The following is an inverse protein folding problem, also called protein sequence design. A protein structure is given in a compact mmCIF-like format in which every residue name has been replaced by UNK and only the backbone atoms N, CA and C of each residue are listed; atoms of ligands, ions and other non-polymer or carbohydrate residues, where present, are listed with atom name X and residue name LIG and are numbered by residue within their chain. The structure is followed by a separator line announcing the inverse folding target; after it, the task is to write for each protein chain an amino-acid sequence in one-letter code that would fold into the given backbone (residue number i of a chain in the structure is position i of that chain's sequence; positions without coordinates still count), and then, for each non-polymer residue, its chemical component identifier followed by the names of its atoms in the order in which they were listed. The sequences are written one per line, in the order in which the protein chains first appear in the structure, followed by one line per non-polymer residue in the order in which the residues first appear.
data_IF_273876869274
#
_entry.id   IF_273876869274
#
_cell.length_a   1.000
_cell.length_b   1.000
_cell.length_c   1.000
_cell.angle_alpha   90.00
_cell.angle_beta   90.00
_cell.angle_gamma   90.00
#
_symmetry.space_group_name_H-M   'P 1'
#
loop_
_entity.id
_entity.type
_entity.pdbx_description
1 polymer ?
#
# COMPACT_ATOMS: atom_id res chain seq x y z
N UNK A 1 24.90 -1.71 -18.02
CA UNK A 1 24.46 -0.85 -17.55
C UNK A 1 24.72 -0.09 -16.06
N UNK A 2 25.37 -0.81 -15.20
CA UNK A 2 25.65 -0.51 -13.99
C UNK A 2 24.35 -0.57 -12.97
N UNK A 3 23.44 -1.19 -13.39
CA UNK A 3 21.58 -1.15 -12.66
C UNK A 3 22.04 -2.46 -11.73
N UNK A 4 21.69 -2.02 -10.38
CA UNK A 4 21.39 -2.67 -9.19
C UNK A 4 20.17 -3.88 -9.56
N UNK A 5 20.35 -5.17 -9.57
CA UNK A 5 19.47 -6.27 -9.63
C UNK A 5 18.73 -6.92 -8.74
N UNK A 6 18.74 -5.28 -7.34
CA UNK A 6 17.89 -5.94 -6.10
C UNK A 6 16.34 -5.31 -6.40
N UNK A 7 15.30 -5.82 -5.43
CA UNK A 7 14.45 -5.54 -5.32
C UNK A 7 14.30 -3.94 -4.60
N UNK A 8 14.20 -2.88 -5.22
CA UNK A 8 13.76 -1.45 -5.27
C UNK A 8 12.62 -1.47 -3.43
N UNK A 9 11.48 -1.86 -3.70
CA UNK A 9 10.63 -2.27 -2.92
C UNK A 9 11.03 -3.67 -1.49
N UNK A 10 11.14 -3.11 -0.62
CA UNK A 10 11.39 -4.16 0.79
C UNK A 10 10.26 -4.12 1.36
N UNK A 11 9.31 -5.13 1.99
CA UNK A 11 8.35 -5.45 2.57
C UNK A 11 8.66 -6.07 4.31
N UNK A 12 8.53 -5.27 5.00
CA UNK A 12 8.16 -5.72 6.20
C UNK A 12 7.14 -5.81 6.92
N UNK A 13 6.81 -7.17 7.05
CA UNK A 13 5.62 -8.35 7.42
C UNK A 13 5.94 -8.36 8.96
N UNK A 14 4.71 -8.68 9.64
CA UNK A 14 4.60 -9.19 10.75
C UNK A 14 5.27 -10.05 11.64
N UNK A 15 5.72 -10.99 10.94
CA UNK A 15 6.79 -11.93 11.41
C UNK A 15 8.62 -11.78 11.17
N UNK A 16 8.86 -10.27 10.40
CA UNK A 16 9.69 -9.93 10.07
C UNK A 16 11.04 -10.83 9.60
N UNK A 17 10.42 -11.98 9.07
CA UNK A 17 11.29 -12.80 8.51
C UNK A 17 12.52 -12.22 7.77
N UNK A 18 14.00 -12.77 7.66
CA UNK A 18 14.87 -12.05 7.02
C UNK A 18 15.03 -10.58 7.05
N UNK A 19 14.59 -9.71 7.93
CA UNK A 19 14.74 -8.04 7.74
C UNK A 19 15.16 -7.88 9.30
N UNK A 20 16.84 -7.62 8.29
CA UNK A 20 17.98 -7.15 9.57
C UNK A 20 18.10 -5.33 8.21
N UNK A 21 19.14 -4.70 8.76
CA UNK A 21 19.87 -3.61 8.67
C UNK A 21 20.19 -3.54 7.14
N UNK A 22 21.26 -4.46 7.12
CA UNK A 22 21.58 -4.62 5.88
C UNK A 22 20.16 -4.39 4.48
N UNK A 23 19.19 -5.18 4.94
CA UNK A 23 18.35 -5.43 3.84
C UNK A 23 17.33 -3.98 3.88
N UNK A 24 17.52 -3.36 5.48
CA UNK A 24 16.44 -1.89 5.39
C UNK A 24 17.20 -1.26 4.19
N UNK A 25 18.25 -0.87 4.33
CA UNK A 25 19.50 -0.32 3.78
C UNK A 25 19.43 -0.04 2.41
N UNK A 26 19.11 -1.40 1.83
CA UNK A 26 19.38 -1.60 0.36
C UNK A 26 17.71 -1.49 -0.33
N UNK A 27 16.79 -0.43 0.26
CA UNK A 27 15.52 -0.24 -0.07
C UNK A 27 15.37 1.27 -0.70
N UNK A 28 14.86 1.30 -2.07
CA UNK A 28 14.42 2.44 -1.84
C UNK A 28 12.54 3.04 -1.73
N UNK A 29 12.30 1.82 -1.17
CA UNK A 29 11.06 2.05 -0.56
C UNK A 29 10.54 0.59 0.37
N UNK A 30 10.41 1.16 1.84
CA UNK A 30 9.74 0.60 2.96
C UNK A 30 8.61 0.17 2.82
N UNK A 31 7.61 -1.38 2.60
CA UNK A 31 6.08 -1.24 2.69
C UNK A 31 6.11 -2.20 3.80
N UNK A 32 5.65 -1.66 5.01
CA UNK A 32 4.87 -2.38 6.27
C UNK A 32 3.47 -3.19 5.57
N UNK A 33 3.54 -4.07 5.37
CA UNK A 33 2.40 -5.37 5.22
C UNK A 33 1.86 -5.49 6.72
N UNK A 34 0.52 -5.05 6.56
CA UNK A 34 -0.30 -5.41 7.61
C UNK A 34 -1.13 -6.77 7.08
N UNK A 35 -2.11 -6.36 5.59
CA UNK A 35 -2.82 -8.01 5.72
C UNK A 35 -2.48 -8.41 4.14
N UNK A 36 -3.19 -8.79 4.03
CA UNK A 36 -2.81 -9.48 2.22
C UNK A 36 -4.43 -9.41 1.48
N UNK A 37 -4.80 -9.47 0.75
CA UNK A 37 -5.96 -9.08 -0.32
C UNK A 37 -6.73 -10.43 -0.23
N UNK A 38 -6.42 -10.89 -0.52
CA UNK A 38 -6.06 -13.08 -1.05
C UNK A 38 -6.77 -13.66 -0.22
N UNK A 39 -6.21 -13.00 0.99
CA UNK A 39 -7.18 -13.70 2.23
C UNK A 39 -6.62 -12.95 3.75
N UNK A 40 -7.48 -11.71 3.99
CA UNK A 40 -7.76 -11.11 4.56
C UNK A 40 -7.90 -11.27 6.20
N UNK A 41 -7.27 -11.20 7.21
CA UNK A 41 -7.33 -11.99 8.67
C UNK A 41 -6.39 -13.36 8.61
N UNK A 42 -5.90 -13.77 7.90
CA UNK A 42 -5.30 -14.78 7.85
C UNK A 42 -3.72 -14.98 7.83
N UNK A 43 -3.52 -13.92 7.54
CA UNK A 43 -1.66 -13.60 7.97
C UNK A 43 -0.97 -14.41 6.95
N UNK A 44 0.37 -14.52 7.40
CA UNK A 44 1.37 -14.89 6.36
C UNK A 44 1.61 -16.66 6.26
N UNK A 45 2.04 -17.44 5.16
CA UNK A 45 2.71 -18.37 5.62
C UNK A 45 3.31 -19.17 4.40
N UNK A 46 4.51 -19.49 5.22
CA UNK A 46 5.70 -20.23 3.97
C UNK A 46 5.43 -21.82 4.35
N UNK A 47 4.64 -22.62 3.25
CA UNK A 47 4.40 -24.10 4.02
C UNK A 47 6.66 -24.91 3.83
N UNK A 48 6.10 -25.77 4.99
CA UNK A 48 7.62 -26.09 5.31
C UNK A 48 8.84 -26.73 4.21
N UNK A 49 7.48 -27.48 3.23
CA UNK A 49 8.21 -28.14 2.06
C UNK A 49 8.95 -27.06 0.92
N UNK A 50 8.91 -25.45 1.11
CA UNK A 50 8.98 -24.82 0.34
C UNK A 50 10.25 -24.04 0.96
N UNK A 51 10.47 -24.79 2.40
CA UNK A 51 12.10 -23.37 3.35
C UNK A 51 12.83 -24.70 2.91
N UNK A 52 13.77 -24.51 1.67
CA UNK A 52 15.08 -24.80 1.56
C UNK A 52 15.97 -24.66 2.42
N UNK A 53 17.10 -24.75 2.16
CA UNK A 53 18.49 -24.57 3.32
C UNK A 53 18.58 -22.99 2.77
N UNK A 54 18.64 -22.36 1.23
CA UNK A 54 18.42 -21.26 0.81
C UNK A 54 17.93 -20.46 1.56
N UNK A 55 16.08 -20.83 1.42
CA UNK A 55 15.31 -19.94 1.71
C UNK A 55 15.43 -19.56 3.60
N UNK A 56 15.99 -20.89 4.07
CA UNK A 56 16.37 -21.00 5.51
C UNK A 56 17.00 -19.73 6.06
N UNK A 57 17.95 -19.52 4.94
CA UNK A 57 18.96 -18.91 5.26
C UNK A 57 18.59 -17.42 5.08
N UNK A 58 18.38 -17.04 4.67
CA UNK A 58 17.77 -15.79 3.84
C UNK A 58 16.77 -15.30 4.83
N UNK A 59 15.69 -15.90 5.35
CA UNK A 59 14.74 -15.63 6.49
C UNK A 59 14.92 -16.22 8.14
N UNK A 60 16.61 -16.48 8.36
CA UNK A 60 17.00 -16.34 9.93
C UNK A 60 15.76 -17.67 10.33
N UNK A 61 15.76 -18.69 9.86
CA UNK A 61 14.81 -20.15 10.20
C UNK A 61 15.71 -21.38 10.06
N UNK A 62 15.25 -22.33 10.20
CA UNK A 62 15.64 -23.54 10.10
C UNK A 62 14.64 -24.36 8.44
N UNK A 63 16.00 -24.66 8.12
CA UNK A 63 15.59 -25.47 6.52
C UNK A 63 13.89 -26.64 6.65
N UNK A 64 12.72 -26.84 6.21
CA UNK A 64 11.74 -27.58 6.21
C UNK A 64 10.94 -27.47 8.08
N UNK A 65 11.05 -26.01 7.99
CA UNK A 65 10.43 -25.31 9.30
C UNK A 65 9.25 -24.67 8.29
N UNK A 66 8.04 -24.63 8.44
CA UNK A 66 7.11 -23.84 8.04
C UNK A 66 7.07 -22.35 9.40
N UNK A 67 7.56 -21.06 8.25
CA UNK A 67 7.29 -20.24 8.51
C UNK A 67 5.46 -19.56 8.73
N UNK A 68 5.39 -19.16 9.61
CA UNK A 68 4.00 -18.32 10.26
C UNK A 68 3.97 -16.35 10.83
N UNK A 69 3.22 -16.04 9.96
CA UNK A 69 3.29 -14.70 10.67
C UNK A 69 1.80 -14.34 10.35
N UNK A 70 1.24 -13.76 12.08
CA UNK A 70 0.02 -13.77 12.67
C UNK A 70 -0.60 -12.47 11.88
N UNK A 71 -1.56 -12.58 11.52
CA UNK A 71 -2.54 -11.45 10.84
C UNK A 71 -3.17 -11.01 12.82
N UNK A 72 -3.23 -9.44 12.05
CA UNK A 72 -2.47 -7.94 12.19
C UNK A 72 -1.40 -8.23 11.98
N UNK A 73 -0.10 -7.30 11.79
CA UNK A 73 0.83 -7.52 12.22
C UNK A 73 0.91 -7.20 13.87
N UNK A 74 1.70 -8.01 14.37
CA UNK A 74 1.07 -8.05 15.81
C UNK A 74 1.85 -6.98 17.05
N UNK A 75 2.72 -6.68 16.45
CA UNK A 75 2.92 -5.06 17.70
C UNK A 75 2.18 -4.07 17.16
N UNK A 76 1.20 -4.15 16.57
CA UNK A 76 0.81 -2.28 16.21
C UNK A 76 -0.15 -2.81 16.34
N UNK A 77 -1.30 -2.15 17.38
CA UNK A 77 -2.38 -2.11 17.64
C UNK A 77 -3.20 -0.63 17.65
N UNK A 78 -2.50 0.15 17.38
CA UNK A 78 -2.56 1.70 17.42
C UNK A 78 -2.24 2.35 16.26
N UNK A 79 -2.68 3.36 15.28
CA UNK A 79 -2.12 4.43 14.72
C UNK A 79 -0.88 5.03 14.87
N UNK A 80 -0.45 5.17 16.50
CA UNK A 80 0.61 5.50 16.94
C UNK A 80 1.68 4.66 17.48
N UNK A 81 1.49 3.09 17.30
CA UNK A 81 2.57 1.89 16.76
C UNK A 81 3.13 1.81 15.63
N UNK A 82 1.85 2.23 14.87
CA UNK A 82 2.23 2.41 13.03
C UNK A 82 3.04 3.75 13.15
N UNK A 83 2.99 4.73 13.15
CA UNK A 83 3.69 5.96 13.34
C UNK A 83 5.15 5.75 13.76
N UNK A 84 5.89 4.85 15.07
CA UNK A 84 6.61 4.31 15.38
C UNK A 84 7.33 4.02 15.05
N UNK A 85 6.91 3.07 14.35
CA UNK A 85 7.66 1.51 13.24
C UNK A 85 7.90 2.11 12.17
N UNK A 86 6.72 3.57 11.36
CA UNK A 86 7.05 4.37 10.40
C UNK A 86 8.72 4.70 10.58
N UNK A 87 8.71 5.96 11.54
CA UNK A 87 9.87 6.49 12.18
C UNK A 87 10.81 5.61 12.42
N UNK A 88 11.00 4.86 12.84
CA UNK A 88 11.87 3.64 12.99
C UNK A 88 12.38 3.17 11.82
N UNK A 89 11.52 2.91 10.78
CA UNK A 89 11.83 2.58 9.52
C UNK A 89 13.08 3.85 8.53
N UNK A 90 12.11 4.94 8.90
CA UNK A 90 13.10 6.09 8.40
C UNK A 90 14.48 6.33 9.22
N UNK A 91 14.54 6.05 10.33
CA UNK A 91 16.23 6.45 10.89
C UNK A 91 16.69 5.31 10.41
N UNK A 92 16.34 3.89 9.80
CA UNK A 92 17.18 2.34 9.23
C UNK A 92 17.44 3.03 8.15
N UNK A 93 16.35 3.72 7.39
CA UNK A 93 17.22 4.12 6.34
C UNK A 93 16.46 5.44 5.80
N UNK A 94 17.03 6.76 5.51
CA UNK A 94 16.18 7.91 5.72
C UNK A 94 15.92 8.27 4.21
N UNK A 95 17.13 7.85 3.59
CA UNK A 95 16.39 7.95 2.21
C UNK A 95 15.37 6.96 1.06
N UNK A 96 15.10 5.88 2.13
CA UNK A 96 13.63 4.92 1.63
C UNK A 96 12.16 5.70 2.25
N UNK A 97 11.59 5.68 1.15
CA UNK A 97 9.84 6.12 1.17
C UNK A 97 9.46 4.72 2.36
N UNK A 98 8.42 5.08 3.21
CA UNK A 98 7.26 4.30 3.77
C UNK A 98 6.17 4.16 3.71
N UNK A 99 6.02 3.56 2.77
CA UNK A 99 4.31 2.58 2.45
C UNK A 99 4.00 1.72 3.47
N UNK A 100 2.51 1.77 3.60
CA UNK A 100 1.83 0.75 4.58
C UNK A 100 0.62 -0.33 3.51
N UNK A 101 0.68 -1.42 3.17
CA UNK A 101 -0.17 -2.35 2.88
C UNK A 101 -1.30 -2.32 3.50
N UNK A 102 -2.54 -2.38 3.29
CA UNK A 102 -3.93 -2.69 3.63
C UNK A 102 -4.75 -3.12 2.66
N UNK A 103 -5.84 -4.13 3.19
CA UNK A 103 -6.67 -4.48 2.12
C UNK A 103 -8.01 -4.14 1.86
N UNK A 104 -8.37 -4.16 0.53
CA UNK A 104 -9.82 -3.69 0.69
C UNK A 104 -10.38 -4.60 1.41
N UNK A 105 -11.36 -3.43 2.38
CA UNK A 105 -12.38 -4.22 3.50
C UNK A 105 -13.19 -3.18 3.71
N UNK A 106 -14.60 -3.33 4.52
CA UNK A 106 -14.98 -1.64 4.84
C UNK A 106 -14.56 -1.49 6.26
N UNK A 107 -14.56 -0.06 6.17
CA UNK A 107 -13.61 0.97 7.19
C UNK A 107 -12.03 1.27 6.27
N UNK A 108 -11.39 0.33 5.28
CA UNK A 108 -10.30 0.80 5.00
C UNK A 108 -9.75 2.29 4.61
N UNK A 109 -10.53 3.14 4.18
CA UNK A 109 -10.61 4.70 4.33
C UNK A 109 -10.51 5.20 4.98
N UNK A 110 -10.97 4.92 6.52
CA UNK A 110 -10.67 5.23 7.77
C UNK A 110 -8.70 4.85 8.38
N UNK A 111 -8.80 3.26 8.32
CA UNK A 111 -7.52 3.35 8.86
C UNK A 111 -6.50 3.89 7.85
N UNK A 112 -6.56 4.27 6.18
CA UNK A 112 -5.95 4.56 5.41
C UNK A 112 -5.47 5.98 6.02
N UNK A 113 -6.87 7.15 6.41
CA UNK A 113 -6.35 8.41 6.69
C UNK A 113 -5.45 8.39 8.25
N UNK A 114 -5.62 7.38 9.37
CA UNK A 114 -4.41 7.01 9.88
C UNK A 114 -3.22 6.59 9.87
N UNK A 115 -2.77 6.44 8.17
CA UNK A 115 -1.58 5.95 7.78
C UNK A 115 -0.84 7.24 7.29
N UNK A 116 -2.32 7.96 7.07
CA UNK A 116 -1.49 9.32 6.31
C UNK A 116 -1.33 10.37 7.63
N UNK A 117 -1.72 10.39 8.58
CA UNK A 117 -1.84 10.89 9.53
C UNK A 117 -0.05 10.56 10.09
N UNK A 118 -0.30 9.26 10.28
CA UNK A 118 1.41 8.26 10.74
C UNK A 118 2.87 8.44 9.87
N UNK A 119 2.59 9.78 9.34
CA UNK A 119 3.68 10.32 8.13
C UNK A 119 4.05 9.41 6.93
N UNK A 120 3.12 8.22 7.05
CA UNK A 120 3.31 7.06 5.64
C UNK A 120 3.14 8.01 4.34
N UNK A 121 4.85 7.88 3.39
CA UNK A 121 4.25 8.62 2.06
C UNK A 121 3.46 7.93 1.08
N UNK A 122 3.09 6.47 1.61
CA UNK A 122 2.30 5.77 0.59
C UNK A 122 1.35 4.75 1.31
N UNK A 123 0.04 4.17 0.70
CA UNK A 123 -0.89 3.23 1.22
C UNK A 123 -1.24 2.68 0.00
N UNK A 124 -0.61 0.91 0.01
CA UNK A 124 -1.29 0.27 -0.88
C UNK A 124 -2.91 -0.20 -0.66
N UNK A 125 -4.28 -0.29 -1.15
CA UNK A 125 -4.74 -1.09 -1.07
C UNK A 125 -5.12 -2.01 -2.19
N UNK A 126 -4.94 -3.12 -1.35
CA UNK A 126 -5.16 -4.56 -1.73
C UNK A 126 -6.13 -5.34 -2.15
N UNK A 127 -6.83 -5.62 -3.97
CA UNK A 127 -7.96 -6.55 -3.76
C UNK A 127 -7.96 -7.80 -3.38
N UNK A 128 -8.92 -8.45 -3.54
CA UNK A 128 -9.05 -10.04 -3.12
C UNK A 128 -8.36 -10.70 -3.83
N UNK A 129 -8.38 -10.50 -5.30
CA UNK A 129 -7.44 -11.26 -6.20
C UNK A 129 -5.96 -11.06 -6.43
N UNK A 130 -4.99 -12.10 -5.70
CA UNK A 130 -3.97 -12.03 -6.21
C UNK A 130 -2.88 -12.96 -5.10
N UNK A 131 -1.92 -12.45 -4.99
CA UNK A 131 -0.89 -12.54 -4.13
C UNK A 131 -0.87 -14.35 -3.20
N UNK A 132 -1.47 -15.40 -3.77
CA UNK A 132 -1.74 -16.63 -3.36
C UNK A 132 -1.13 -17.46 -3.21
N UNK A 133 0.54 -17.66 -3.68
CA UNK A 133 1.14 -18.45 -3.54
C UNK A 133 1.41 -19.70 -2.02
N UNK A 134 0.30 -19.41 -1.30
CA UNK A 134 0.82 -20.15 -0.22
C UNK A 134 -0.82 -20.15 0.57
N UNK A 135 -1.99 -20.04 -0.02
CA UNK A 135 -3.16 -19.49 0.23
C UNK A 135 -4.13 -20.80 -0.04
N UNK A 136 -4.98 -21.03 0.38
CA UNK A 136 -5.83 -22.17 -0.03
C UNK A 136 -7.23 -21.51 -0.74
N UNK A 137 -7.45 -22.36 -1.38
CA UNK A 137 -8.65 -22.10 -2.36
C UNK A 137 -9.92 -22.02 -2.17
N UNK A 138 -10.19 -22.07 -0.59
CA UNK A 138 -11.65 -21.73 -0.18
C UNK A 138 -11.09 -19.75 -0.15
N UNK A 139 -10.06 -19.56 0.51
CA UNK A 139 -9.96 -18.10 0.68
C UNK A 139 -9.66 -17.13 -0.72
N UNK A 140 -9.44 -17.83 -1.46
CA UNK A 140 -8.93 -17.31 -2.76
C UNK A 140 -10.17 -17.17 -3.58
N UNK A 141 -10.99 -17.92 -2.88
CA UNK A 141 -12.32 -18.18 -4.04
C UNK A 141 -13.52 -17.23 -3.15
N UNK A 142 -13.38 -16.60 -2.34
CA UNK A 142 -14.60 -16.34 -1.16
C UNK A 142 -14.25 -15.34 0.14
N UNK A 143 -12.59 -15.32 0.03
CA UNK A 143 -12.31 -14.16 0.84
C UNK A 143 -12.16 -12.70 0.39
N UNK A 144 -12.32 -11.39 1.36
CA UNK A 144 -11.41 -10.33 0.47
C UNK A 144 -12.73 -9.47 -0.37
N UNK A 145 -12.31 -8.25 -0.91
CA UNK A 145 -13.40 -7.39 -1.72
C UNK A 145 -12.56 -7.32 -2.83
N UNK A 146 -13.20 -6.62 -3.80
CA UNK A 146 -12.49 -5.93 -4.85
C UNK A 146 -11.67 -4.71 -4.42
N UNK A 147 -11.06 -4.48 -5.32
CA UNK A 147 -10.07 -3.32 -5.21
C UNK A 147 -10.72 -2.03 -5.09
N UNK A 148 -11.80 -2.02 -6.05
CA UNK A 148 -12.44 -0.96 -6.56
C UNK A 148 -13.37 -0.56 -5.18
N UNK A 149 -13.70 -1.21 -4.36
CA UNK A 149 -14.24 -0.99 -3.04
C UNK A 149 -13.54 -0.17 -2.11
N UNK A 150 -12.57 -0.60 -2.02
CA UNK A 150 -11.35 -0.03 -1.06
C UNK A 150 -10.93 1.40 -1.62
N UNK A 151 -10.20 1.44 -2.87
CA UNK A 151 -9.73 2.10 -3.48
C UNK A 151 -10.66 3.31 -3.27
N UNK A 152 -11.83 3.32 -3.90
CA UNK A 152 -13.37 4.40 -3.78
C UNK A 152 -13.54 4.93 -2.44
N UNK A 153 -13.41 4.15 -1.68
CA UNK A 153 -13.66 4.65 0.05
C UNK A 153 -12.00 5.40 0.28
N UNK A 154 -11.53 4.89 0.25
CA UNK A 154 -9.78 5.20 0.63
C UNK A 154 -9.67 7.12 -0.22
N UNK A 155 -10.27 6.71 -1.09
CA UNK A 155 -9.85 8.46 -1.74
C UNK A 155 -10.95 9.14 -1.12
N UNK A 156 -12.32 8.91 -1.08
CA UNK A 156 -13.36 9.38 -0.59
C UNK A 156 -12.87 10.22 0.69
N UNK A 157 -12.58 9.24 1.66
CA UNK A 157 -11.97 9.62 3.12
C UNK A 157 -10.69 10.47 3.11
N UNK A 158 -10.27 10.14 2.10
CA UNK A 158 -8.49 10.95 2.22
C UNK A 158 -8.84 12.58 1.72
N UNK A 159 -9.95 12.61 0.84
CA UNK A 159 -10.24 13.86 0.02
C UNK A 159 -11.14 14.56 0.97
N UNK A 160 -12.31 14.09 2.18
CA UNK A 160 -12.96 14.20 2.94
C UNK A 160 -12.38 15.07 3.94
N UNK A 161 -10.63 14.41 4.41
CA UNK A 161 -10.07 14.96 5.71
C UNK A 161 -8.92 15.45 5.31
N UNK A 162 -9.03 16.54 4.03
CA UNK A 162 -8.08 16.71 3.13
C UNK A 162 -6.58 16.55 3.68
N UNK A 163 -6.77 14.56 3.83
CA UNK A 163 -5.15 13.92 3.65
C UNK A 163 -4.73 13.47 2.12
N UNK A 164 -5.32 13.75 1.27
CA UNK A 164 -5.13 13.05 -0.09
C UNK A 164 -3.84 13.49 -0.55
N UNK A 165 -4.04 15.21 -0.64
CA UNK A 165 -2.83 15.66 -1.06
C UNK A 165 -1.41 14.92 -0.27
N UNK A 166 -1.07 14.55 1.14
CA UNK A 166 -0.18 14.34 1.18
C UNK A 166 0.92 13.13 1.19
N UNK A 167 -0.24 11.91 1.00
CA UNK A 167 0.36 10.57 0.38
C UNK A 167 -0.26 9.54 -1.10
N UNK A 168 0.74 9.35 -1.50
CA UNK A 168 0.22 8.26 -2.70
C UNK A 168 -0.52 7.19 -2.47
N UNK A 169 -1.64 6.94 -3.32
CA UNK A 169 -2.43 5.84 -3.22
C UNK A 169 -1.82 4.96 -4.32
N UNK A 170 -1.93 3.40 -4.21
CA UNK A 170 -1.43 2.22 -4.56
C UNK A 170 -2.32 1.86 -5.03
N UNK A 171 -2.53 1.06 -5.84
CA UNK A 171 -3.83 -0.39 -6.16
C UNK A 171 -2.97 -1.49 -6.51
N UNK A 172 -3.50 -2.91 -6.23
CA UNK A 172 -3.00 -3.83 -6.62
C UNK A 172 -4.54 -5.09 -6.36
N UNK A 173 -4.76 -5.88 -6.99
CA UNK A 173 -5.88 -6.74 -7.05
C UNK A 173 -6.34 -7.54 -8.63
N UNK A 174 -5.67 -8.11 -9.36
CA UNK A 174 -5.62 -8.51 -11.05
C UNK A 174 -5.99 -8.04 -11.78
N UNK A 175 -5.28 -6.29 -11.57
CA UNK A 175 -5.02 -5.42 -13.15
C UNK A 175 -4.13 -5.86 -14.33
N UNK A 176 -4.35 -6.25 -15.10
CA UNK A 176 -4.80 -6.32 -16.30
C UNK A 176 -4.33 -5.56 -17.48
N UNK A 177 -5.18 -4.76 -17.80
CA UNK A 177 -5.39 -4.01 -18.78
C UNK A 177 -4.65 -2.51 -18.06
N UNK A 178 -5.11 -1.75 -19.25
CA UNK A 178 -4.96 -0.01 -19.43
C UNK A 178 -6.02 0.18 -19.30
N UNK A 179 -7.63 0.01 -19.72
CA UNK A 179 -8.60 0.17 -18.88
C UNK A 179 -8.65 -0.18 -17.30
N UNK A 180 -8.48 -1.26 -16.99
CA UNK A 180 -7.91 -1.57 -15.55
C UNK A 180 -7.02 -0.03 -14.75
N UNK A 181 -5.74 0.42 -15.02
CA UNK A 181 -5.17 1.20 -14.89
C UNK A 181 -5.94 2.75 -15.04
N UNK A 182 -6.88 3.11 -16.02
CA UNK A 182 -7.47 4.11 -16.02
C UNK A 182 -8.46 4.40 -15.38
N UNK A 183 -9.43 2.74 -15.05
CA UNK A 183 -10.56 3.16 -14.01
C UNK A 183 -9.99 3.46 -12.84
N UNK A 184 -8.86 2.59 -12.07
CA UNK A 184 -8.19 2.57 -11.05
C UNK A 184 -7.55 4.01 -10.96
N UNK A 185 -6.92 5.23 -11.89
CA UNK A 185 -6.75 6.50 -11.80
C UNK A 185 -7.76 7.13 -11.80
N UNK A 186 -9.65 6.85 -12.48
CA UNK A 186 -10.52 7.62 -11.79
C UNK A 186 -11.22 7.63 -10.39
N UNK A 187 -10.84 6.34 -10.10
CA UNK A 187 -11.13 6.03 -8.98
C UNK A 187 -9.60 6.38 -7.56
N UNK A 188 -9.23 7.06 -8.27
CA UNK A 188 -8.20 7.66 -7.24
C UNK A 188 -7.12 7.48 -6.74
N UNK A 189 -6.36 6.42 -7.60
CA UNK A 189 -5.07 5.56 -7.76
C UNK A 189 -3.81 6.43 -8.18
N UNK A 190 -2.77 6.72 -7.82
CA UNK A 190 -1.89 7.33 -7.93
C UNK A 190 -0.47 6.18 -8.98
N UNK A 191 -0.10 5.33 -8.47
CA UNK A 191 0.20 4.11 -8.75
C UNK A 191 -0.38 2.37 -8.60
N UNK A 192 0.05 1.78 -9.81
CA UNK A 192 -0.60 0.32 -10.05
C UNK A 192 0.19 -0.61 -9.78
N UNK A 193 -0.29 -1.84 -9.04
CA UNK A 193 0.37 -2.77 -8.78
C UNK A 193 0.08 -4.04 -9.56
N UNK A 194 1.21 -4.83 -10.48
CA UNK A 194 1.09 -6.03 -11.07
C UNK A 194 1.43 -6.91 -10.85
N UNK A 195 1.11 -8.17 -10.30
CA UNK A 195 1.53 -9.30 -10.10
C UNK A 195 1.26 -10.56 -11.40
N UNK A 196 0.00 -11.13 -11.18
CA UNK A 196 0.07 -12.52 -11.95
C UNK A 196 -0.01 -12.15 -13.39
N UNK A 197 -0.51 -10.65 -14.14
CA UNK A 197 -0.59 -11.03 -15.39
C UNK A 197 1.26 -10.59 -15.95
N UNK A 198 2.11 -10.34 -15.22
CA UNK A 198 3.58 -10.30 -14.87
C UNK A 198 4.03 -12.06 -15.52
N UNK A 199 3.17 -12.50 -14.06
CA UNK A 199 3.47 -13.88 -14.73
C UNK A 199 3.16 -14.70 -15.45
N UNK A 200 2.13 -13.79 -15.99
CA UNK A 200 1.43 -15.35 -17.41
C UNK A 200 2.49 -14.54 -18.26
N UNK A 201 2.87 -13.29 -18.74
CA UNK A 201 3.84 -13.23 -19.40
C UNK A 201 5.23 -13.24 -19.77
N UNK A 202 5.43 -14.13 -18.46
CA UNK A 202 6.50 -15.26 -18.42
C UNK A 202 6.29 -16.04 -18.62
N UNK A 203 4.81 -16.62 -18.61
CA UNK A 203 4.53 -18.19 -18.88
C UNK A 203 3.83 -18.61 -18.10
N UNK A 204 3.48 -18.10 -17.16
CA UNK A 204 2.47 -18.73 -16.20
C UNK A 204 1.46 -19.25 -16.80
N UNK A 205 0.96 -20.53 -16.62
CA UNK A 205 -0.63 -21.36 -17.23
C UNK A 205 -1.35 -21.13 -15.97
N UNK A 206 -1.75 -20.66 -14.82
CA UNK A 206 -2.92 -19.70 -13.99
C UNK A 206 -3.28 -21.58 -13.23
N UNK A 207 -2.67 -22.86 -13.05
CA UNK A 207 -2.39 -23.89 -12.44
C UNK A 207 -2.98 -23.95 -11.28
N UNK A 208 -3.02 -22.42 -10.75
CA UNK A 208 -2.84 -22.39 -9.00
C UNK A 208 -2.51 -23.62 -7.81
N UNK A 209 -1.35 -24.10 -8.55
CA UNK A 209 -0.91 -25.33 -7.71
C UNK A 209 0.37 -24.60 -6.95
N UNK A 210 0.48 -23.27 -7.13
CA UNK A 210 1.54 -22.87 -6.47
C UNK A 210 2.35 -23.14 -4.85
N UNK A 211 1.06 -23.21 -4.36
CA UNK A 211 1.30 -23.61 -2.47
C UNK A 211 1.92 -25.03 -2.62
N UNK A 212 2.05 -25.97 -3.78
CA UNK A 212 2.18 -27.56 -3.79
C UNK A 212 3.93 -27.39 -3.66
N UNK A 213 4.49 -26.50 -4.21
CA UNK A 213 5.58 -26.46 -4.74
C UNK A 213 5.83 -27.46 -6.40
N UNK A 214 4.74 -27.07 -6.85
CA UNK A 214 4.88 -28.50 -8.33
C UNK A 214 4.66 -27.56 -9.83
N UNK A 215 5.01 -26.53 -9.49
CA UNK A 215 4.72 -25.45 -11.20
C UNK A 215 5.19 -26.29 -11.91
N UNK A 216 4.55 -26.24 -13.22
CA UNK A 216 5.09 -27.53 -14.39
C UNK A 216 6.01 -26.61 -15.07
N UNK A 217 5.64 -25.54 -14.88
CA UNK A 217 6.31 -24.44 -15.89
C UNK A 217 7.66 -23.46 -15.24
N UNK A 218 7.91 -24.12 -14.17
CA UNK A 218 9.38 -23.62 -13.28
C UNK A 218 9.37 -22.43 -12.61
N UNK A 219 8.15 -21.13 -12.95
CA UNK A 219 8.04 -20.51 -12.12
C UNK A 219 7.90 -20.04 -10.57
N UNK A 220 6.73 -20.83 -9.62
CA UNK A 220 6.37 -20.73 -8.67
C UNK A 220 6.79 -22.17 -7.65
N UNK A 221 8.05 -22.63 -8.33
CA UNK A 221 8.56 -23.93 -7.44
C UNK A 221 10.11 -23.73 -6.86
N UNK A 222 10.28 -24.02 -5.67
CA UNK A 222 11.36 -24.49 -5.86
C UNK A 222 12.66 -25.71 -5.96
N UNK A 223 12.29 -26.76 -6.61
CA UNK A 223 12.45 -27.96 -7.19
C UNK A 223 13.37 -27.53 -8.25
N UNK A 224 14.72 -27.58 -8.42
CA UNK A 224 15.60 -27.68 -9.55
C UNK A 224 15.29 -28.39 -10.94
N UNK A 225 14.51 -28.71 -10.82
CA UNK A 225 13.84 -30.06 -11.68
C UNK A 225 12.86 -29.26 -12.87
N UNK A 226 11.72 -28.93 -11.84
CA UNK A 226 10.97 -27.67 -12.46
C UNK A 226 11.15 -26.69 -12.85
N UNK A 227 12.30 -25.82 -12.12
CA UNK A 227 12.93 -24.49 -12.61
C UNK A 227 13.78 -24.38 -13.95
N UNK A 228 14.27 -25.19 -14.18
CA UNK A 228 14.91 -25.62 -15.50
C UNK A 228 13.34 -25.61 -16.64
N UNK A 229 12.72 -25.20 -16.48
CA UNK A 229 11.62 -25.31 -17.37
C UNK A 229 11.10 -23.98 -17.11
N UNK A 230 11.67 -23.22 -16.60
CA UNK A 230 11.36 -21.57 -17.16
C UNK A 230 11.85 -21.39 -18.28
N UNK A 231 10.74 -20.40 -19.12
CA UNK A 231 11.37 -20.22 -20.60
C UNK A 231 11.34 -18.29 -20.50
N UNK A 232 10.57 -17.48 -19.34
CA UNK A 232 10.58 -16.32 -19.24
C UNK A 232 11.64 -15.34 -19.40
N UNK A 233 11.43 -14.67 -20.05
CA UNK A 233 12.37 -12.98 -20.34
C UNK A 233 11.66 -12.35 -20.26
N UNK A 234 12.95 -10.81 -19.45
CA UNK A 234 12.10 -9.85 -19.25
C UNK A 234 11.95 -9.14 -20.30
N UNK A 235 12.56 -8.50 -21.62
CA UNK A 235 11.58 -8.56 -22.81
C UNK A 235 10.61 -8.48 -22.40
N UNK A 236 9.80 -9.74 -22.35
CA UNK A 236 8.71 -10.15 -22.49
C UNK A 236 7.75 -9.23 -21.67
N UNK A 237 8.03 -9.02 -20.17
CA UNK A 237 7.91 -8.13 -19.46
C UNK A 237 7.41 -6.64 -19.65
N UNK A 238 8.71 -6.40 -19.94
CA UNK A 238 8.73 -4.86 -20.74
C UNK A 238 7.97 -4.34 -21.64
N UNK A 239 7.62 -5.68 -23.09
CA UNK A 239 6.79 -5.21 -24.14
C UNK A 239 5.39 -5.40 -23.74
N UNK A 240 4.95 -6.20 -22.71
CA UNK A 240 3.19 -6.24 -21.98
C UNK A 240 3.08 -4.92 -21.53
N UNK A 241 4.03 -4.12 -20.62
CA UNK A 241 3.97 -3.11 -19.50
C UNK A 241 4.17 -1.61 -21.08
N UNK A 242 4.76 -1.89 -21.84
CA UNK A 242 4.47 -0.65 -22.83
C UNK A 242 3.50 -0.90 -23.20
N UNK A 243 2.65 -2.26 -24.14
CA UNK A 243 2.01 -2.11 -24.49
C UNK A 243 -0.08 -1.78 -23.70
N UNK A 244 0.42 -2.03 -22.03
CA UNK A 244 -0.46 -1.63 -21.15
C UNK A 244 0.03 0.07 -21.20
N UNK A 245 0.70 0.51 -21.27
CA UNK A 245 0.99 1.81 -21.33
C UNK A 245 0.42 2.64 -22.60
N UNK A 246 0.59 2.09 -23.71
CA UNK A 246 -0.12 2.57 -25.25
C UNK A 246 -1.57 2.63 -24.96
N UNK A 247 -2.12 1.42 -24.51
CA UNK A 247 -3.81 1.02 -24.21
C UNK A 247 -3.93 2.19 -23.09
N UNK A 248 -3.60 2.97 -22.32
CA UNK A 248 -3.67 3.74 -21.03
C UNK A 248 -4.09 5.64 -21.83
N UNK A 249 -3.03 5.42 -22.48
CA UNK A 249 -2.78 6.70 -23.81
C UNK A 249 -3.98 6.67 -24.43
N UNK A 250 -4.13 5.73 -25.33
CA UNK A 250 -5.38 5.66 -26.01
C UNK A 250 -6.68 5.85 -25.56
N UNK A 251 -7.27 5.58 -24.43
CA UNK A 251 -8.27 5.53 -23.26
C UNK A 251 -8.39 7.12 -23.05
N UNK A 252 -7.40 7.84 -22.48
CA UNK A 252 -7.22 8.97 -22.50
C UNK A 252 -7.36 10.08 -23.68
N UNK A 253 -6.30 9.65 -24.74
CA UNK A 253 -6.83 10.22 -25.93
C UNK A 253 -8.50 10.61 -26.33
N UNK A 254 -9.09 9.27 -25.91
CA UNK A 254 -10.72 9.41 -26.82
C UNK A 254 -11.35 9.79 -25.68
N UNK A 255 -10.97 10.20 -23.94
CA UNK A 255 -11.34 11.15 -22.93
C UNK A 255 -10.92 12.84 -23.11
N UNK A 256 -9.89 13.05 -23.42
CA UNK A 256 -9.49 14.56 -23.89
C UNK A 256 -8.25 14.79 -22.94
N UNK A 257 -8.10 13.43 -22.11
CA UNK A 257 -7.17 13.89 -21.14
C UNK A 257 -5.74 13.54 -21.10
N UNK A 258 -4.97 14.60 -21.67
CA UNK A 258 -3.19 14.86 -22.04
C UNK A 258 -2.61 13.93 -20.93
N UNK A 259 -2.73 14.45 -19.75
CA UNK A 259 -1.77 13.73 -18.33
C UNK A 259 -3.05 12.86 -17.33
N UNK A 260 -1.83 11.86 -16.90
CA UNK A 260 -2.49 11.07 -16.05
C UNK A 260 -3.29 11.50 -14.78
N UNK A 261 -2.33 12.12 -14.32
CA UNK A 261 -2.60 13.41 -12.91
C UNK A 261 -3.97 13.95 -13.10
N UNK A 262 -4.01 14.11 -14.72
CA UNK A 262 -5.65 14.87 -14.24
C UNK A 262 -6.80 14.13 -14.51
N UNK A 263 -6.90 12.86 -14.67
CA UNK A 263 -7.39 11.80 -14.55
C UNK A 263 -7.55 11.59 -12.88
N UNK A 264 -7.17 11.68 -12.28
CA UNK A 264 -7.41 11.11 -10.58
C UNK A 264 -8.24 11.85 -10.03
N UNK A 265 -8.99 10.94 -9.46
CA UNK A 265 -10.57 11.33 -9.08
C UNK A 265 -11.72 12.16 -9.71
N UNK A 266 -11.52 12.04 -11.29
CA UNK A 266 -12.31 11.97 -11.69
C UNK A 266 -13.36 11.22 -11.93
N UNK A 267 -14.34 10.77 -11.27
CA UNK A 267 -15.51 9.61 -11.01
C UNK A 267 -16.58 10.08 -11.62
N UNK A 268 -16.74 11.16 -12.20
CA UNK A 268 -17.82 11.90 -12.96
C UNK A 268 -17.72 11.15 -14.64
N UNK A 269 -16.17 10.80 -14.56
CA UNK A 269 -16.25 10.32 -15.94
C UNK A 269 -16.69 8.53 -16.62
N UNK A 270 -17.11 7.87 -15.18
CA UNK A 270 -17.64 6.86 -14.92
C UNK A 270 -19.02 6.73 -14.79
N UNK A 271 -19.78 5.99 -15.99
CA UNK A 271 -21.17 5.79 -16.05
C UNK A 271 -21.30 4.42 -15.34
N UNK A 272 -21.78 4.69 -14.41
CA UNK A 272 -23.09 3.73 -13.58
C UNK A 272 -24.10 2.61 -15.01
N UNK A 273 -24.06 2.53 -15.62
CA UNK A 273 -25.10 2.12 -16.43
C UNK A 273 -25.35 0.84 -16.07
N UNK A 274 -26.90 0.68 -16.21
CA UNK A 274 -27.67 -0.78 -16.02
C UNK A 274 -27.44 -1.81 -17.42
N UNK A 275 -26.49 -1.08 -17.98
CA UNK A 275 -25.75 -1.50 -19.72
C UNK A 275 -25.45 -3.16 -19.49
N UNK A 276 -25.69 -3.43 -18.46
CA UNK A 276 -25.52 -5.02 -18.66
C UNK A 276 -26.72 -5.92 -18.46
N UNK A 277 -27.22 -6.42 -19.66
CA UNK A 277 -28.59 -6.63 -19.75
C UNK A 277 -28.69 -8.58 -18.76
N UNK A 278 -27.75 -8.67 -17.97
CA UNK A 278 -27.31 -10.17 -17.21
C UNK A 278 -27.58 -9.37 -15.58
N UNK A 279 -28.75 -10.70 -16.07
CA UNK A 279 -29.68 -11.16 -14.11
C UNK A 279 -28.60 -10.32 -12.58
N UNK A 280 -27.62 -11.14 -13.21
CA UNK A 280 -27.00 -10.45 -11.92
C UNK A 280 -26.11 -9.28 -11.24
N UNK A 281 -26.25 -7.95 -12.73
CA UNK A 281 -26.18 -6.98 -12.62
C UNK A 281 -27.55 -6.65 -12.33
N UNK A 282 -28.57 -7.13 -12.50
CA UNK A 282 -29.64 -5.88 -11.70
C UNK A 282 -29.92 -5.64 -10.12
N UNK A 283 -30.25 -5.00 -9.60
CA UNK A 283 -29.95 -4.40 -8.14
C UNK A 283 -28.25 -3.79 -7.94
N UNK A 284 -27.13 -4.07 -8.27
CA UNK A 284 -26.23 -3.79 -8.19
C UNK A 284 -25.76 -2.26 -8.21
N UNK A 285 -25.88 -1.34 -7.23
CA UNK A 285 -26.20 0.25 -6.89
C UNK A 285 -24.31 0.17 -7.03
N UNK A 286 -23.62 1.13 -7.87
CA UNK A 286 -22.67 1.95 -8.04
C UNK A 286 -22.11 3.46 -7.14
N UNK A 287 -23.40 3.89 -6.91
CA UNK A 287 -23.14 4.83 -6.85
C UNK A 287 -22.48 5.49 -5.60
N UNK A 288 -22.41 4.69 -4.65
CA UNK A 288 -21.42 4.75 -3.25
C UNK A 288 -20.15 5.06 -4.09
N UNK A 289 -19.56 3.99 -5.18
CA UNK A 289 -17.77 3.84 -5.29
C UNK A 289 -17.89 5.09 -6.19
N UNK A 290 -19.04 5.58 -7.14
CA UNK A 290 -18.69 6.60 -7.85
C UNK A 290 -19.23 7.70 -7.57
N UNK A 291 -19.49 7.77 -5.71
CA UNK A 291 -19.61 9.63 -5.16
C UNK A 291 -18.23 10.27 -4.80
N UNK A 292 -18.75 11.57 -5.20
CA UNK A 292 -17.76 12.75 -5.16
C UNK A 292 -17.97 13.54 -3.98
N UNK A 293 -16.97 13.29 -3.11
CA UNK A 293 -17.00 14.39 -2.19
C UNK A 293 -16.91 15.91 -2.39
N UNK A 294 -17.98 16.49 -2.08
CA UNK A 294 -18.30 17.72 -1.70
C UNK A 294 -17.32 18.93 -1.14
N UNK A 295 -16.05 18.86 -1.58
CA UNK A 295 -15.06 19.88 -1.07
C UNK A 295 -14.55 20.97 -1.22
N UNK A 296 -14.04 21.86 -0.73
CA UNK A 296 -13.28 23.21 -0.90
C UNK A 296 -12.30 23.01 -2.57
N UNK A 297 -12.14 23.80 -3.28
CA UNK A 297 -11.41 23.70 -5.21
C UNK A 297 -9.72 23.40 -4.60
N UNK A 298 -9.87 23.61 -3.18
CA UNK A 298 -7.81 23.93 -2.94
C UNK A 298 -7.44 22.52 -2.49
N UNK A 299 -8.34 21.49 -2.15
CA UNK A 299 -8.36 20.40 -1.57
C UNK A 299 -7.98 19.52 -2.52
N UNK A 300 -6.64 18.60 -2.39
CA UNK A 300 -6.08 17.75 -3.07
C UNK A 300 -6.85 16.77 -3.86
N UNK A 301 -6.93 16.18 -4.93
CA UNK A 301 -7.35 15.05 -5.41
C UNK A 301 -6.60 13.34 -5.47
N UNK A 302 -4.90 14.63 -5.73
CA UNK A 302 -4.08 13.49 -5.89
C UNK A 302 -3.07 13.81 -4.92
N UNK A 303 -2.09 12.57 -4.96
CA UNK A 303 -0.69 13.09 -3.96
C UNK A 303 -0.23 14.58 -4.99
N UNK A 304 0.03 15.64 -4.21
CA UNK A 304 1.06 16.96 -4.59
C UNK A 304 1.52 17.43 -3.82
N UNK A 305 1.93 16.81 -2.51
CA UNK A 305 3.33 17.83 -2.05
C UNK A 305 3.78 16.22 -1.13
N UNK A 306 4.98 16.57 -0.80
CA UNK A 306 5.58 15.83 0.13
C UNK A 306 4.92 16.41 1.43
N UNK A 307 5.08 15.68 2.39
CA UNK A 307 4.80 15.77 3.55
C UNK A 307 5.96 16.83 4.37
N UNK A 308 5.46 18.23 4.76
CA UNK A 308 5.85 19.11 5.56
C UNK A 308 5.71 18.97 6.85
N UNK A 309 6.09 18.45 7.73
CA UNK A 309 5.59 17.98 9.17
C UNK A 309 5.95 19.65 9.99
N UNK A 310 6.84 20.76 9.35
CA UNK A 310 6.84 21.63 10.04
C UNK A 310 5.21 22.49 10.15
N UNK A 311 4.45 22.20 9.01
CA UNK A 311 3.30 22.81 9.57
C UNK A 311 2.54 22.67 10.84
N UNK A 312 2.88 21.24 11.01
CA UNK A 312 1.97 20.94 11.89
C UNK A 312 2.38 21.32 13.44
N UNK A 313 3.46 22.29 13.37
CA UNK A 313 4.33 22.64 14.68
C UNK A 313 4.01 24.02 15.08
N UNK A 314 3.51 24.62 14.09
CA UNK A 314 3.62 26.17 14.27
C UNK A 314 2.68 26.52 15.16
N UNK A 315 1.49 25.55 15.27
CA UNK A 315 0.50 26.37 15.74
C UNK A 315 0.56 25.83 17.42
N UNK A 316 1.23 24.61 17.66
CA UNK A 316 1.22 23.75 19.20
C UNK A 316 1.31 24.49 20.41
N UNK A 317 0.39 24.36 21.11
CA UNK A 317 0.88 25.38 22.91
C UNK A 317 2.36 25.29 23.15
N UNK A 318 3.06 24.16 22.98
CA UNK A 318 3.98 23.85 23.66
C UNK A 318 5.25 25.27 22.91
N UNK A 319 5.45 25.75 21.98
CA UNK A 319 5.91 26.98 21.50
C UNK A 319 6.05 28.00 22.41
N UNK A 320 4.41 27.89 22.67
CA UNK A 320 4.07 29.44 23.72
C UNK A 320 4.78 29.19 25.43
N UNK A 321 4.47 27.82 25.52
CA UNK A 321 4.86 27.67 26.31
C UNK A 321 6.60 27.67 26.81
N UNK A 322 7.52 27.29 25.93
CA UNK A 322 8.89 27.50 25.55
C UNK A 322 9.21 29.02 25.86
N UNK A 323 8.64 29.78 24.81
CA UNK A 323 8.79 31.55 25.10
C UNK A 323 8.75 31.85 26.39
N UNK A 324 7.40 31.75 26.92
CA UNK A 324 7.29 32.06 28.37
C UNK A 324 8.41 31.35 29.40
N UNK A 325 8.19 30.37 29.20
CA UNK A 325 9.89 29.92 30.05
C UNK A 325 11.36 30.23 29.58
N UNK A 326 11.19 31.16 28.77
CA UNK A 326 12.81 31.44 28.79
C UNK A 326 13.65 31.99 29.62
N UNK A 327 13.04 32.68 30.71
CA UNK A 327 13.71 33.03 32.17
C UNK A 327 14.05 32.20 32.79
N UNK A 328 12.93 30.87 33.09
CA UNK A 328 13.04 30.08 34.00
C UNK A 328 14.63 29.09 33.05
N UNK A 329 14.72 28.48 31.83
CA UNK A 329 15.62 27.99 31.08
C UNK A 329 16.94 28.73 31.22
N UNK A 330 16.84 29.98 31.05
CA UNK A 330 17.83 30.90 31.11
C UNK A 330 18.88 30.73 32.41
N UNK A 331 17.96 31.45 33.03
CA UNK A 331 18.07 31.83 34.39
C UNK A 331 17.85 31.61 35.97
N UNK A 332 16.95 30.04 35.59
CA UNK A 332 16.73 29.42 36.68
C UNK A 332 15.87 30.09 37.81
N UNK A 333 14.58 31.31 36.92
CA UNK A 333 13.96 32.06 37.42
C UNK A 333 12.53 31.58 37.71
N UNK A 334 11.91 31.49 38.75
CA UNK A 334 10.41 31.19 38.39
C UNK A 334 9.28 32.02 37.83
N UNK A 335 8.80 31.11 37.32
CA UNK A 335 7.74 31.67 36.09
C UNK A 335 6.60 30.86 36.31
N UNK A 336 5.56 31.81 35.97
CA UNK A 336 3.82 31.24 36.21
C UNK A 336 3.28 31.76 34.97
N UNK A 337 2.64 31.03 34.39
CA UNK A 337 1.38 31.21 32.94
C UNK A 337 0.32 30.09 33.40
N UNK A 338 -1.18 31.00 32.75
CA UNK A 338 -1.97 30.28 32.21
C UNK A 338 -1.92 30.02 31.25
N UNK A 339 -2.72 28.96 30.81
CA UNK A 339 -3.02 28.81 29.19
C UNK A 339 -4.44 27.88 29.01
N UNK A 340 -5.34 28.54 27.99
CA UNK A 340 -6.47 27.95 27.95
C UNK A 340 -5.79 26.23 27.16
N UNK A 341 -6.74 25.41 27.37
CA UNK A 341 -5.98 23.77 26.88
C UNK A 341 -7.65 23.20 26.14
N UNK A 342 -7.45 22.94 25.01
CA UNK A 342 -8.09 22.08 24.23
C UNK A 342 -8.30 21.29 23.94
N UNK A 343 -8.82 19.91 23.75
CA UNK A 343 -8.93 18.26 23.75
C UNK A 343 -7.75 17.70 22.50
N UNK A 344 -7.36 18.86 21.38
CA UNK A 344 -6.67 18.58 20.76
C UNK A 344 -5.10 19.13 21.23
N UNK A 345 -4.68 19.46 22.62
CA UNK A 345 -3.24 19.44 23.36
C UNK A 345 -2.90 18.55 24.17
N UNK A 346 -2.97 17.12 23.26
CA UNK A 346 -2.82 16.15 24.06
C UNK A 346 -1.03 15.89 24.66
N UNK A 347 -0.45 16.30 23.90
CA UNK A 347 1.38 16.24 24.61
C UNK A 347 1.75 17.64 24.86
N UNK A 348 1.13 18.41 25.77
CA UNK A 348 1.15 20.08 25.79
C UNK A 348 2.12 19.99 27.06
N UNK A 349 3.23 20.42 27.22
CA UNK A 349 4.34 20.50 27.73
C UNK A 349 5.78 19.73 27.37
N UNK A 350 5.31 18.35 26.91
CA UNK A 350 6.77 17.52 26.33
C UNK A 350 7.61 18.20 25.59
N UNK A 351 7.86 19.53 24.72
CA UNK A 351 8.91 20.21 24.53
C UNK A 351 9.85 20.87 25.66
N UNK A 352 9.12 21.08 26.83
CA UNK A 352 9.90 21.36 28.11
C UNK A 352 10.10 20.81 29.30
N UNK A 353 9.82 19.38 29.21
CA UNK A 353 10.62 18.09 29.99
C UNK A 353 11.38 17.25 29.58
#
# INVERSE_FOLDING_TARGET
NGDSRRSKIKQVASGRFGVNSFYLANADELQIKVAQGAKPGEGGQLPGHKVSEYIAKIRHSTPGVGLISPPPHHDIYSIEDLQQLIFDLHNANPDANVSVKLVAEAGVGTIAAGVSKAHAEGVLIAGHDGGTGASPQTSIKHAGLPWELGLSETQQILVLNDLRGRIRVQVDGQLKTGRDVVIGGILGADEFGFSTTALVTMGCIMMRKCHLNTCSVGIATQDPSLRKKFTGKADHVVNFFSFIAEEVREIMAELGIRKFDDLIGKVELLEGEEAVGHWKANGVDVSKILFKPEVDEKVALRNVCKQDLSGDMDNVLDLQLVEKSRLAIDNKTQVYGEFPIVNTDRATGAMLS
#
